data_IF_748222489555
#
_entry.id   IF_748222489555
#
_cell.length_a   1.000
_cell.length_b   1.000
_cell.length_c   1.000
_cell.angle_alpha   90.00
_cell.angle_beta   90.00
_cell.angle_gamma   90.00
#
_symmetry.space_group_name_H-M   'P 1'
#
loop_
_entity.id
_entity.type
_entity.pdbx_description
1 polymer ?
#
# COMPACT_ATOMS: atom_id res chain seq x y z
N UNK A 1 28.60 -41.78 -8.06
CA UNK A 1 28.15 -41.19 -7.58
C UNK A 1 28.86 -39.56 -7.87
N UNK A 2 29.20 -39.85 -9.12
CA UNK A 2 29.72 -38.41 -9.80
C UNK A 2 28.97 -37.16 -10.76
N UNK A 3 27.65 -38.21 -11.04
CA UNK A 3 26.63 -37.35 -12.20
C UNK A 3 25.79 -36.30 -11.35
N UNK A 4 26.05 -36.50 -9.94
CA UNK A 4 24.77 -35.62 -9.12
C UNK A 4 26.02 -34.10 -8.77
N UNK A 5 26.93 -34.10 -8.53
CA UNK A 5 28.23 -32.85 -8.77
C UNK A 5 28.33 -32.29 -9.74
N UNK A 6 28.69 -32.70 -10.87
CA UNK A 6 28.69 -31.85 -12.10
C UNK A 6 27.07 -31.42 -12.36
N UNK A 7 26.20 -31.76 -12.26
CA UNK A 7 24.85 -31.28 -12.64
C UNK A 7 24.75 -30.06 -11.31
N UNK A 8 25.08 -30.11 -10.13
CA UNK A 8 25.07 -28.82 -9.65
C UNK A 8 26.09 -28.17 -9.80
N UNK A 9 27.32 -28.17 -10.18
CA UNK A 9 28.52 -27.53 -10.65
C UNK A 9 27.94 -26.69 -12.11
N UNK A 10 27.32 -27.61 -12.66
CA UNK A 10 26.16 -26.82 -14.00
C UNK A 10 25.47 -25.85 -13.94
N UNK A 11 24.62 -26.42 -12.57
CA UNK A 11 23.47 -25.43 -12.44
C UNK A 11 23.86 -24.02 -11.64
N UNK A 12 25.40 -24.18 -10.74
CA UNK A 12 25.74 -23.00 -10.01
C UNK A 12 26.30 -21.82 -11.05
N UNK A 13 27.05 -22.43 -12.05
CA UNK A 13 27.95 -22.10 -13.36
C UNK A 13 27.00 -21.27 -14.37
N UNK A 14 25.53 -21.59 -14.35
CA UNK A 14 24.89 -21.05 -14.98
C UNK A 14 24.00 -19.91 -14.25
N UNK A 15 23.60 -20.45 -13.07
CA UNK A 15 23.32 -18.85 -12.34
C UNK A 15 24.42 -18.10 -11.98
N UNK A 16 25.65 -17.91 -11.84
CA UNK A 16 25.75 -17.12 -11.86
C UNK A 16 26.87 -16.56 -13.02
N UNK A 17 26.71 -17.24 -14.10
CA UNK A 17 26.61 -16.83 -15.93
C UNK A 17 25.66 -15.62 -16.09
N UNK A 18 24.49 -16.04 -15.48
CA UNK A 18 23.32 -15.21 -15.60
C UNK A 18 24.01 -13.65 -14.99
N UNK A 19 24.61 -13.28 -14.15
CA UNK A 19 25.24 -12.37 -13.76
C UNK A 19 25.73 -11.09 -14.55
N UNK A 20 25.52 -10.64 -15.90
CA UNK A 20 25.29 -9.71 -16.34
C UNK A 20 24.24 -8.89 -17.05
N UNK A 21 23.40 -9.15 -16.37
CA UNK A 21 22.37 -7.96 -16.37
C UNK A 21 21.90 -7.10 -14.61
N UNK A 22 22.38 -6.31 -14.67
CA UNK A 22 23.00 -4.92 -13.30
C UNK A 22 21.55 -5.52 -12.50
N UNK A 23 21.69 -6.05 -11.13
CA UNK A 23 20.46 -6.54 -10.24
C UNK A 23 19.49 -5.26 -10.50
N UNK A 24 18.39 -5.49 -10.57
CA UNK A 24 17.14 -4.69 -10.22
C UNK A 24 17.16 -3.70 -8.90
N UNK A 25 18.31 -3.82 -7.97
CA UNK A 25 18.70 -3.23 -6.74
C UNK A 25 19.26 -1.52 -7.11
N UNK A 26 18.89 -1.33 -7.95
CA UNK A 26 19.28 0.69 -8.09
C UNK A 26 17.75 1.45 -8.50
N UNK A 27 16.35 0.38 -8.42
CA UNK A 27 15.57 1.51 -8.07
C UNK A 27 16.15 1.82 -6.72
N UNK A 28 16.47 3.15 -6.21
CA UNK A 28 16.53 3.32 -4.63
C UNK A 28 15.55 3.54 -4.10
N UNK A 29 14.59 2.38 -2.99
CA UNK A 29 14.18 2.29 -2.44
C UNK A 29 14.78 3.52 -0.99
N UNK A 30 14.01 5.07 -1.14
CA UNK A 30 14.49 5.88 0.15
C UNK A 30 13.89 5.91 0.79
N UNK A 31 14.00 4.83 1.83
CA UNK A 31 13.24 5.18 3.51
C UNK A 31 12.52 6.10 3.52
N UNK A 32 13.42 7.06 3.48
CA UNK A 32 12.95 8.69 4.17
C UNK A 32 12.08 9.31 3.14
N UNK A 33 12.09 9.23 1.88
CA UNK A 33 11.10 9.53 0.59
C UNK A 33 10.05 9.08 1.14
N UNK A 34 9.86 7.64 0.70
CA UNK A 34 8.37 7.30 0.37
C UNK A 34 7.68 7.43 2.39
N UNK A 35 8.54 7.52 3.32
CA UNK A 35 7.95 7.67 4.95
C UNK A 35 7.01 9.19 4.65
N UNK A 36 7.99 9.94 4.20
CA UNK A 36 7.63 11.47 3.81
C UNK A 36 6.14 11.37 3.07
N UNK A 37 6.01 11.23 1.66
CA UNK A 37 5.28 11.04 1.01
C UNK A 37 3.79 10.02 1.93
N UNK A 38 4.13 9.20 2.61
CA UNK A 38 3.04 8.63 3.51
C UNK A 38 2.43 9.33 4.32
N UNK A 39 3.48 9.90 5.40
CA UNK A 39 2.96 11.25 6.11
C UNK A 39 1.91 12.18 5.69
N UNK A 40 2.18 12.78 4.26
CA UNK A 40 1.97 13.72 4.12
C UNK A 40 0.66 13.47 3.37
N UNK A 41 0.35 12.45 2.92
CA UNK A 41 -1.13 11.83 2.45
C UNK A 41 -2.06 11.69 3.73
N UNK A 42 -1.17 10.64 4.89
CA UNK A 42 -1.98 10.54 5.78
C UNK A 42 -2.62 11.76 6.74
N UNK A 43 -1.75 13.13 6.71
CA UNK A 43 -1.90 14.04 7.62
C UNK A 43 -2.78 14.91 6.60
N UNK A 44 -3.15 15.17 5.23
CA UNK A 44 -3.60 15.48 4.25
C UNK A 44 -5.08 15.28 4.33
N UNK A 45 -5.33 13.85 4.22
CA UNK A 45 -6.21 13.04 3.98
C UNK A 45 -7.13 13.39 5.62
N UNK A 46 -6.28 13.29 7.13
CA UNK A 46 -7.12 13.89 8.00
C UNK A 46 -7.71 14.86 8.42
N UNK A 47 -6.79 15.69 8.01
CA UNK A 47 -7.12 17.26 8.24
C UNK A 47 -8.46 17.70 7.02
N UNK A 48 -8.64 16.70 6.21
CA UNK A 48 -10.08 16.92 5.39
C UNK A 48 -11.54 16.57 6.06
N UNK A 49 -10.96 15.25 6.19
CA UNK A 49 -12.34 14.42 7.38
C UNK A 49 -12.22 15.28 8.71
N UNK A 50 -11.46 15.75 9.31
CA UNK A 50 -11.06 16.89 10.66
C UNK A 50 -12.10 18.08 10.80
N UNK A 51 -11.66 18.45 9.55
CA UNK A 51 -12.85 19.61 9.57
C UNK A 51 -14.18 19.08 9.41
N UNK A 52 -14.32 18.10 8.84
CA UNK A 52 -16.37 17.77 8.27
C UNK A 52 -16.65 17.19 9.79
N UNK A 53 -15.69 16.71 10.42
CA UNK A 53 -16.33 16.47 11.99
C UNK A 53 -16.17 17.45 12.75
N UNK A 54 -15.59 18.54 12.65
CA UNK A 54 -15.66 19.31 13.53
C UNK A 54 -17.29 20.02 13.12
N UNK A 55 -17.29 20.12 12.12
CA UNK A 55 -18.97 20.84 11.77
C UNK A 55 -20.16 19.64 12.43
N UNK A 56 -20.34 18.46 12.11
CA UNK A 56 -20.77 17.41 12.54
C UNK A 56 -21.13 17.33 14.10
N UNK A 57 -20.02 17.70 15.25
CA UNK A 57 -19.98 17.53 16.31
C UNK A 57 -20.44 19.03 16.94
N UNK A 58 -20.60 20.08 15.94
CA UNK A 58 -21.17 21.74 16.45
C UNK A 58 -22.82 21.05 15.85
N UNK A 59 -23.41 20.87 14.97
CA UNK A 59 -24.00 20.10 14.71
C UNK A 59 -25.13 19.33 15.83
N UNK A 60 -23.90 18.26 16.13
CA UNK A 60 -24.83 17.13 17.30
C UNK A 60 -24.89 18.08 18.57
N UNK A 61 -24.00 18.78 19.17
CA UNK A 61 -24.21 19.55 20.34
C UNK A 61 -25.35 20.39 20.34
N UNK A 62 -25.96 21.06 18.74
CA UNK A 62 -27.20 21.51 18.89
C UNK A 62 -28.69 20.90 18.69
N UNK A 63 -28.04 19.88 18.26
CA UNK A 63 -29.30 18.71 18.19
C UNK A 63 -29.07 17.74 19.98
N UNK A 64 -28.33 17.76 20.08
CA UNK A 64 -28.57 17.03 21.56
C UNK A 64 -29.25 17.76 22.88
N UNK A 65 -29.13 19.31 22.11
CA UNK A 65 -29.72 20.25 23.40
C UNK A 65 -31.05 20.45 22.71
N UNK A 66 -32.17 19.64 21.90
CA UNK A 66 -32.88 19.45 21.53
C UNK A 66 -33.88 18.56 22.65
N UNK A 67 -32.94 17.25 22.22
CA UNK A 67 -33.41 15.86 22.92
C UNK A 67 -33.24 15.77 24.28
N UNK A 68 -32.73 16.91 24.75
CA UNK A 68 -32.23 16.47 26.54
C UNK A 68 -33.58 17.13 27.22
N UNK A 69 -35.10 17.47 26.22
CA UNK A 69 -36.63 17.04 27.14
C UNK A 69 -36.63 16.36 27.09
N UNK A 70 -36.21 15.08 26.99
CA UNK A 70 -36.55 13.96 26.95
C UNK A 70 -35.72 12.83 28.19
N UNK A 71 -35.67 13.48 29.57
CA UNK A 71 -35.13 12.96 30.48
C UNK A 71 -33.83 11.67 30.41
N UNK A 72 -33.03 12.09 29.20
CA UNK A 72 -32.02 11.85 28.73
C UNK A 72 -30.32 12.76 29.23
N UNK A 73 -29.70 12.29 29.92
CA UNK A 73 -28.20 13.38 29.85
C UNK A 73 -28.03 13.82 28.45
N UNK A 74 -28.13 15.07 28.10
CA UNK A 74 -27.23 15.90 27.23
C UNK A 74 -25.98 15.48 27.26
N UNK A 75 -25.45 15.37 28.35
CA UNK A 75 -24.05 15.20 28.69
C UNK A 75 -23.27 13.78 27.76
N UNK A 76 -24.08 12.62 28.03
CA UNK A 76 -23.98 11.12 27.63
C UNK A 76 -24.05 11.02 26.93
N UNK A 77 -24.98 11.72 25.85
CA UNK A 77 -25.66 11.87 24.37
C UNK A 77 -24.85 12.17 23.69
N UNK A 78 -24.25 13.34 23.72
CA UNK A 78 -23.26 14.03 23.33
C UNK A 78 -21.77 13.42 23.51
N UNK A 79 -21.32 12.65 24.40
CA UNK A 79 -20.03 11.68 24.32
C UNK A 79 -20.43 10.53 23.81
N UNK A 80 -21.35 9.85 24.09
CA UNK A 80 -21.51 8.60 23.25
C UNK A 80 -21.92 8.61 21.38
N UNK A 81 -22.47 9.91 20.52
CA UNK A 81 -22.51 9.82 19.21
C UNK A 81 -21.34 10.46 19.08
N UNK A 82 -20.66 11.63 19.52
CA UNK A 82 -19.44 12.24 19.67
C UNK A 82 -17.91 11.09 19.25
N UNK A 83 -17.89 10.26 20.01
CA UNK A 83 -16.92 8.93 19.93
C UNK A 83 -17.18 8.09 18.84
N UNK A 84 -18.60 8.07 18.79
CA UNK A 84 -19.30 7.18 17.31
C UNK A 84 -18.84 7.83 16.40
N UNK A 85 -19.01 9.25 15.96
CA UNK A 85 -18.75 9.87 14.87
C UNK A 85 -17.05 9.71 14.42
N UNK A 86 -16.34 10.01 15.67
CA UNK A 86 -14.99 10.11 15.57
C UNK A 86 -14.25 8.45 15.21
N UNK A 87 -15.12 7.74 15.81
CA UNK A 87 -14.51 6.14 15.22
C UNK A 87 -14.71 6.01 13.77
N UNK A 88 -15.93 6.57 13.22
CA UNK A 88 -16.12 6.28 12.08
C UNK A 88 -15.34 7.21 11.27
N UNK A 89 -14.99 8.48 11.85
CA UNK A 89 -13.87 9.38 10.60
C UNK A 89 -12.73 8.89 10.64
N UNK A 90 -12.12 7.88 11.30
CA UNK A 90 -10.75 7.78 11.62
C UNK A 90 -10.90 6.46 11.10
N UNK A 91 -11.75 5.33 10.75
CA UNK A 91 -12.20 4.22 9.74
C UNK A 91 -11.82 4.79 8.88
N UNK A 92 -12.73 5.67 8.40
CA UNK A 92 -12.73 6.29 6.61
C UNK A 92 -11.11 6.96 6.67
N UNK A 93 -10.45 7.40 7.20
CA UNK A 93 -9.07 7.97 7.03
C UNK A 93 -8.38 7.15 6.69
N UNK A 94 -8.47 5.54 7.66
CA UNK A 94 -7.70 4.62 7.53
C UNK A 94 -8.01 4.11 6.16
N UNK A 95 -8.73 3.88 5.40
CA UNK A 95 -8.91 3.05 4.63
C UNK A 95 -9.19 3.97 2.67
N UNK A 96 -8.96 5.08 3.19
CA UNK A 96 -8.11 6.33 2.01
C UNK A 96 -7.13 6.53 1.93
N UNK A 97 -6.41 7.05 3.02
CA UNK A 97 -4.82 6.83 3.28
C UNK A 97 -4.31 5.42 2.54
N UNK A 98 -4.39 4.25 3.11
CA UNK A 98 -4.40 3.15 2.24
C UNK A 98 -4.41 3.24 0.96
N UNK A 99 -5.29 3.24 0.39
CA UNK A 99 -6.09 3.63 -1.21
C UNK A 99 -5.07 4.72 -1.62
N UNK A 100 -4.49 5.46 -1.14
CA UNK A 100 -4.12 6.97 -1.88
C UNK A 100 -2.60 6.24 -1.99
N UNK A 101 -2.11 5.66 -0.89
CA UNK A 101 -0.41 4.80 -0.78
C UNK A 101 -0.54 3.86 -2.15
N UNK A 102 -1.72 2.94 -2.47
CA UNK A 102 -1.33 1.86 -3.18
C UNK A 102 -1.18 2.35 -4.29
N UNK A 103 -2.40 3.27 -4.49
CA UNK A 103 -2.84 4.21 -6.06
C UNK A 103 -1.49 4.67 -6.45
N UNK A 104 -0.67 5.45 -5.56
CA UNK A 104 1.02 6.44 -5.75
C UNK A 104 2.44 5.38 -6.00
N UNK A 105 1.89 3.83 -5.74
CA UNK A 105 2.95 2.84 -5.80
C UNK A 105 2.82 2.01 -6.79
N UNK A 106 1.31 1.97 -7.52
CA UNK A 106 1.20 1.43 -8.68
C UNK A 106 1.08 2.28 -9.75
N UNK A 107 0.82 4.02 -10.01
CA UNK A 107 1.30 4.95 -10.50
C UNK A 107 3.21 4.82 -11.16
N UNK A 108 4.24 4.82 -10.10
CA UNK A 108 5.55 4.36 -9.89
C UNK A 108 5.45 3.25 -10.66
N UNK A 109 4.93 2.55 -10.18
CA UNK A 109 5.47 1.11 -11.07
C UNK A 109 5.30 1.11 -12.58
N UNK A 110 3.73 1.60 -12.85
CA UNK A 110 3.22 1.65 -14.51
C UNK A 110 4.23 2.62 -14.99
N UNK A 111 5.14 3.72 -14.53
CA UNK A 111 5.77 4.39 -14.77
C UNK A 111 7.34 3.88 -15.64
N UNK A 112 7.82 3.03 -14.64
CA UNK A 112 8.84 2.21 -14.38
C UNK A 112 8.92 1.29 -15.36
N UNK A 113 7.46 0.68 -15.43
CA UNK A 113 7.46 -0.45 -16.80
C UNK A 113 7.42 0.08 -18.35
N UNK A 114 6.73 1.24 -18.21
CA UNK A 114 6.63 2.18 -19.79
C UNK A 114 7.93 2.61 -19.69
N UNK A 115 8.79 3.47 -19.31
CA UNK A 115 10.17 3.49 -18.59
C UNK A 115 11.05 2.41 -19.36
N UNK A 116 10.98 1.49 -19.14
CA UNK A 116 11.98 0.20 -19.56
C UNK A 116 11.16 -0.51 -20.59
N UNK A 117 10.56 -0.69 -20.98
CA UNK A 117 9.47 -0.63 -22.20
C UNK A 117 9.82 0.24 -23.50
N UNK A 118 9.67 1.36 -23.18
CA UNK A 118 10.45 2.21 -24.12
C UNK A 118 11.74 2.43 -24.66
N UNK A 119 12.65 1.84 -23.48
CA UNK A 119 13.86 1.56 -23.30
C UNK A 119 14.41 0.30 -24.19
N UNK A 120 13.58 -0.91 -24.31
CA UNK A 120 13.42 -2.08 -24.42
C UNK A 120 12.98 -2.09 -26.25
N UNK A 121 11.76 -1.41 -26.85
CA UNK A 121 12.11 -1.18 -27.85
C UNK A 121 12.52 -0.27 -28.49
N UNK A 122 13.34 0.28 -28.67
CA UNK A 122 14.86 1.42 -28.66
C UNK A 122 15.73 0.56 -28.99
N UNK A 123 16.07 -0.76 -28.76
CA UNK A 123 16.78 -2.06 -28.77
C UNK A 123 16.41 -3.15 -29.78
N UNK A 124 15.51 -3.02 -30.12
CA UNK A 124 15.41 -4.03 -31.23
C UNK A 124 15.25 -5.81 -31.04
N UNK A 125 14.52 -5.67 -28.98
CA UNK A 125 14.18 -6.98 -28.78
C UNK A 125 12.92 -7.30 -28.64
N UNK A 126 12.16 -7.37 -29.65
CA UNK A 126 10.66 -7.25 -29.81
C UNK A 126 10.01 -8.42 -29.23
N UNK A 127 10.53 -9.60 -29.30
CA UNK A 127 9.65 -10.77 -28.32
C UNK A 127 10.10 -11.30 -26.87
N UNK A 128 11.37 -11.23 -26.99
CA UNK A 128 11.74 -11.81 -25.65
C UNK A 128 11.15 -10.66 -24.37
N UNK A 129 11.30 -9.30 -24.89
CA UNK A 129 11.38 -8.29 -23.71
C UNK A 129 10.36 -8.07 -23.13
N UNK A 130 9.03 -8.65 -23.67
CA UNK A 130 7.58 -8.31 -23.31
C UNK A 130 7.34 -9.53 -22.46
N UNK A 131 7.50 -10.80 -22.71
CA UNK A 131 7.34 -11.47 -21.85
C UNK A 131 8.51 -12.20 -20.34
N UNK A 132 9.51 -11.47 -20.69
CA UNK A 132 10.43 -11.16 -19.50
C UNK A 132 10.07 -9.73 -18.43
N UNK A 133 9.13 -9.23 -19.08
CA UNK A 133 8.29 -7.96 -18.40
C UNK A 133 7.44 -8.46 -17.88
N UNK A 134 6.39 -8.86 -18.49
CA UNK A 134 5.29 -9.49 -18.11
C UNK A 134 5.43 -10.57 -16.68
N UNK A 135 6.83 -11.11 -16.64
CA UNK A 135 7.16 -12.20 -15.36
C UNK A 135 7.62 -11.48 -14.51
N UNK A 136 8.00 -10.45 -14.44
CA UNK A 136 8.27 -9.22 -13.47
C UNK A 136 7.09 -8.78 -13.16
N UNK A 137 6.46 -8.34 -13.16
CA UNK A 137 4.53 -7.60 -13.03
C UNK A 137 4.49 -8.78 -12.12
N UNK A 138 4.06 -10.27 -12.36
CA UNK A 138 3.18 -11.29 -12.44
C UNK A 138 3.94 -11.84 -10.80
N UNK A 139 5.60 -11.49 -10.68
CA UNK A 139 6.08 -12.16 -9.79
C UNK A 139 5.90 -11.28 -8.34
N UNK A 140 6.18 -9.40 -8.99
CA UNK A 140 5.75 -8.69 -8.19
C UNK A 140 4.69 -8.58 -7.50
N UNK A 141 3.22 -9.01 -8.11
CA UNK A 141 1.57 -9.18 -7.86
C UNK A 141 1.98 -10.07 -7.13
N UNK A 142 2.99 -11.29 -7.56
CA UNK A 142 2.35 -12.28 -6.65
C UNK A 142 2.72 -12.41 -5.06
N UNK A 143 4.55 -12.00 -5.14
CA UNK A 143 4.78 -11.29 -3.69
C UNK A 143 4.10 -10.26 -3.01
N UNK A 144 3.47 -9.18 -3.65
CA UNK A 144 2.27 -8.43 -2.88
C UNK A 144 1.40 -8.97 -1.92
N UNK A 145 0.95 -10.35 -3.51
CA UNK A 145 -0.40 -10.96 -2.49
C UNK A 145 0.37 -12.20 -1.22
N UNK A 146 1.39 -12.67 -1.16
CA UNK A 146 1.94 -13.53 -0.06
C UNK A 146 1.49 -12.55 1.08
N UNK A 147 2.33 -11.29 1.16
CA UNK A 147 1.84 -10.26 2.01
C UNK A 147 1.01 -10.10 2.85
N UNK A 148 -0.15 -10.21 2.25
CA UNK A 148 -1.76 -10.57 2.28
C UNK A 148 -2.23 -11.43 2.99
N UNK A 149 -1.55 -12.33 2.34
CA UNK A 149 -1.41 -13.96 3.45
C UNK A 149 -1.02 -14.02 4.78
N UNK A 150 0.20 -13.39 4.75
CA UNK A 150 1.17 -13.14 5.88
C UNK A 150 0.45 -12.23 7.27
N UNK A 151 -0.01 -11.28 6.51
CA UNK A 151 -0.90 -10.60 7.47
C UNK A 151 -2.52 -10.87 8.09
N UNK A 152 -3.19 -11.52 6.72
CA UNK A 152 -4.50 -12.76 7.75
C UNK A 152 -3.85 -13.22 8.58
N UNK A 153 -2.60 -14.40 8.56
CA UNK A 153 -2.25 -14.98 9.30
C UNK A 153 -1.91 -14.80 10.59
N UNK A 154 -1.13 -13.83 10.27
CA UNK A 154 -0.83 -12.93 11.57
C UNK A 154 -1.68 -12.16 12.58
N UNK A 155 -2.94 -12.12 11.78
CA UNK A 155 -3.71 -10.99 12.89
C UNK A 155 -4.77 -12.32 13.07
N UNK A 156 -4.46 -13.53 12.71
CA UNK A 156 -5.30 -15.16 13.55
C UNK A 156 -4.50 -15.33 13.97
N UNK A 157 -3.24 -15.32 14.56
CA UNK A 157 -2.15 -15.78 15.79
C UNK A 157 -2.11 -15.00 16.70
N UNK A 158 -2.66 -13.63 17.02
CA UNK A 158 -2.79 -12.30 18.17
C UNK A 158 -3.77 -12.48 18.72
N UNK A 159 -4.85 -13.16 18.10
CA UNK A 159 -5.96 -13.32 18.71
C UNK A 159 -6.30 -14.77 19.49
#
# INVERSE_FOLDING_TARGET
MTCTVAAHRAHISFVLKMGHRKPIHSVCWNPTGELRASRTILVKTLDSYWRDHLVNINRLSSAVNVRSFGHRNPLEEYKIDGCRFLITMLSATRRLTVEALLRKSLEALVFYFLEVMSRELKLGKHEKGLDAAVEKVIVAVKAAKELEFWYHFLALSIL
#
